data_IF_609545094083
#
_entry.id   IF_609545094083
#
_cell.length_a   1.000
_cell.length_b   1.000
_cell.length_c   1.000
_cell.angle_alpha   90.00
_cell.angle_beta   90.00
_cell.angle_gamma   90.00
#
_symmetry.space_group_name_H-M   'P 1'
#
loop_
_entity.id
_entity.type
_entity.pdbx_description
1 polymer ?
#
# COMPACT_ATOMS: atom_id res chain seq x y z
N UNK A 1 12.09 -75.34 10.11
CA UNK A 1 11.34 -75.26 9.15
C UNK A 1 11.30 -73.14 9.53
N UNK A 2 12.02 -72.77 8.62
CA UNK A 2 12.25 -71.30 8.75
C UNK A 2 10.93 -70.92 8.17
N UNK A 3 9.90 -70.04 8.35
CA UNK A 3 8.89 -69.94 7.33
C UNK A 3 9.72 -67.90 7.20
N UNK A 4 10.37 -68.07 6.16
CA UNK A 4 11.02 -66.59 5.67
C UNK A 4 9.83 -65.93 5.19
N UNK A 5 9.07 -64.99 6.25
CA UNK A 5 8.16 -64.07 6.04
C UNK A 5 8.93 -63.04 5.59
N UNK A 6 9.71 -62.73 4.09
CA UNK A 6 9.90 -61.75 3.41
C UNK A 6 8.85 -61.37 2.67
N UNK A 7 7.78 -60.56 3.77
CA UNK A 7 7.10 -59.71 3.01
C UNK A 7 7.44 -59.03 1.38
N UNK A 8 7.69 -59.34 0.32
CA UNK A 8 7.91 -58.59 -0.76
C UNK A 8 6.68 -57.48 -0.82
N UNK A 9 8.04 -55.98 0.42
CA UNK A 9 7.54 -54.62 -0.45
C UNK A 9 7.79 -54.44 -1.56
N UNK A 10 6.55 -53.95 -2.39
CA UNK A 10 6.06 -53.41 -3.82
C UNK A 10 7.30 -52.23 -4.06
N UNK A 11 8.40 -52.41 -4.14
CA UNK A 11 9.63 -51.49 -4.26
C UNK A 11 9.19 -50.17 -5.00
N UNK A 12 7.80 -50.39 -5.90
CA UNK A 12 7.52 -49.41 -6.85
C UNK A 12 6.36 -48.72 -6.10
N UNK A 13 6.02 -48.77 -5.12
CA UNK A 13 4.74 -48.19 -4.60
C UNK A 13 5.39 -47.16 -3.47
N UNK A 14 6.36 -47.67 -2.91
CA UNK A 14 7.26 -47.16 -1.69
C UNK A 14 8.25 -45.95 -2.86
N UNK A 15 8.35 -46.29 -3.74
CA UNK A 15 9.17 -45.26 -4.59
C UNK A 15 8.82 -43.93 -5.14
N UNK A 16 7.25 -44.35 -5.48
CA UNK A 16 6.28 -43.59 -5.67
C UNK A 16 5.92 -42.67 -4.80
N UNK A 17 5.96 -43.25 -3.47
CA UNK A 17 5.31 -42.78 -2.37
C UNK A 17 6.02 -41.55 -2.20
N UNK A 18 7.52 -41.89 -2.21
CA UNK A 18 8.21 -41.12 -1.56
C UNK A 18 8.57 -40.12 -2.92
N UNK A 19 8.45 -40.36 -3.91
CA UNK A 19 8.38 -38.58 -4.66
C UNK A 19 7.81 -38.51 -4.84
N UNK A 20 6.21 -38.67 -4.45
CA UNK A 20 4.84 -37.69 -3.85
C UNK A 20 5.28 -36.92 -2.72
N UNK A 21 6.26 -37.42 -1.80
CA UNK A 21 6.28 -36.75 -0.44
C UNK A 21 7.39 -35.50 -0.47
N UNK A 22 8.27 -36.00 -1.57
CA UNK A 22 9.34 -34.88 -1.84
C UNK A 22 8.50 -34.03 -2.66
N UNK A 23 7.81 -34.13 -3.84
CA UNK A 23 7.21 -33.37 -4.31
C UNK A 23 6.75 -32.31 -3.31
N UNK A 24 5.40 -32.58 -2.50
CA UNK A 24 4.65 -32.29 -1.24
C UNK A 24 5.67 -31.61 -0.67
N UNK A 25 7.08 -31.91 -0.12
CA UNK A 25 7.73 -30.95 0.90
C UNK A 25 8.32 -29.96 0.10
N UNK A 26 8.80 -29.94 -0.93
CA UNK A 26 9.34 -28.62 -2.03
C UNK A 26 7.99 -27.97 -2.18
N UNK A 27 6.78 -28.13 -2.44
CA UNK A 27 5.57 -27.82 -2.97
C UNK A 27 5.28 -26.61 -1.81
N UNK A 28 5.24 -27.33 -0.60
CA UNK A 28 5.58 -26.42 0.79
C UNK A 28 6.51 -25.31 1.01
N UNK A 29 7.43 -26.19 0.22
CA UNK A 29 8.98 -24.99 0.79
C UNK A 29 8.87 -24.04 0.06
N UNK A 30 8.22 -23.68 -1.63
CA UNK A 30 8.16 -22.68 -2.36
C UNK A 30 6.94 -21.85 -2.13
N UNK A 31 5.71 -22.25 -1.66
CA UNK A 31 5.17 -21.24 -1.00
C UNK A 31 5.33 -20.59 -0.01
N UNK A 32 6.07 -21.03 1.29
CA UNK A 32 6.83 -20.75 2.21
C UNK A 32 7.74 -19.68 1.28
N UNK A 33 8.48 -19.81 0.58
CA UNK A 33 9.31 -18.81 0.33
C UNK A 33 8.64 -17.35 -0.37
N UNK A 34 7.52 -18.23 -0.99
CA UNK A 34 6.75 -17.00 -1.72
C UNK A 34 6.03 -16.15 -0.76
N UNK A 35 5.24 -16.46 0.04
CA UNK A 35 4.75 -16.17 1.38
C UNK A 35 5.98 -15.30 2.20
N UNK A 36 7.05 -15.42 2.39
CA UNK A 36 8.26 -14.48 2.88
C UNK A 36 8.09 -13.86 1.51
N UNK A 37 8.43 -13.39 0.40
CA UNK A 37 8.56 -12.68 -0.70
C UNK A 37 7.61 -11.42 -0.25
N UNK A 38 6.19 -11.95 -0.78
CA UNK A 38 4.77 -11.24 -0.62
C UNK A 38 4.90 -10.29 0.52
N UNK A 39 5.18 -10.59 1.76
CA UNK A 39 5.29 -10.29 3.39
C UNK A 39 6.18 -8.93 2.92
N UNK A 40 7.14 -9.29 2.44
CA UNK A 40 8.56 -8.36 2.25
C UNK A 40 8.20 -7.17 1.20
N UNK A 41 7.43 -7.70 0.38
CA UNK A 41 6.88 -6.64 -0.42
C UNK A 41 5.87 -5.93 0.25
N UNK A 42 4.73 -6.31 0.46
CA UNK A 42 3.66 -5.42 1.03
C UNK A 42 4.23 -4.56 2.41
N UNK A 43 5.03 -4.80 3.11
CA UNK A 43 6.02 -3.80 3.99
C UNK A 43 6.72 -3.07 3.76
N UNK A 44 7.37 -3.07 2.25
CA UNK A 44 7.64 -2.09 1.33
C UNK A 44 6.92 -1.17 1.10
N UNK A 45 5.90 -1.57 0.22
CA UNK A 45 5.01 -0.75 -0.39
C UNK A 45 4.29 0.23 0.80
N UNK A 46 3.80 -0.75 2.30
CA UNK A 46 3.24 0.17 3.45
C UNK A 46 4.06 1.29 3.37
N UNK A 47 5.62 1.37 3.84
CA UNK A 47 6.67 2.18 4.09
C UNK A 47 6.63 3.16 2.88
N UNK A 48 6.36 2.54 1.67
CA UNK A 48 6.58 3.59 0.65
C UNK A 48 5.41 4.85 0.92
N UNK A 49 4.39 4.43 1.32
CA UNK A 49 2.99 4.82 1.12
C UNK A 49 3.21 5.89 2.26
N UNK A 50 4.08 5.81 3.43
CA UNK A 50 3.96 6.48 4.28
C UNK A 50 5.01 7.56 3.86
N UNK A 51 6.31 7.25 3.19
CA UNK A 51 6.83 8.10 2.65
C UNK A 51 6.56 9.16 1.56
N UNK A 52 5.44 9.10 0.61
CA UNK A 52 4.44 9.30 -0.57
C UNK A 52 3.52 10.69 0.63
N UNK A 53 2.95 10.14 1.98
CA UNK A 53 2.40 11.13 2.08
C UNK A 53 3.42 12.10 3.29
N UNK A 54 4.83 11.75 3.65
CA UNK A 54 5.87 12.62 4.17
C UNK A 54 6.37 13.72 2.84
N UNK A 55 6.07 13.40 1.65
CA UNK A 55 6.39 13.93 0.12
C UNK A 55 5.12 15.05 0.16
N UNK A 56 3.61 14.72 0.48
CA UNK A 56 2.89 15.34 0.04
C UNK A 56 2.71 16.50 1.17
N UNK A 57 3.37 16.12 2.55
CA UNK A 57 3.13 16.98 3.79
C UNK A 57 4.56 18.33 3.16
N UNK A 58 5.65 17.98 3.04
CA UNK A 58 6.92 18.66 2.34
C UNK A 58 6.20 19.52 1.23
N UNK A 59 5.64 18.77 0.59
CA UNK A 59 4.54 19.89 -0.80
C UNK A 59 3.92 21.20 -0.31
N UNK A 60 2.88 20.58 0.67
CA UNK A 60 2.01 21.35 1.44
C UNK A 60 2.83 22.71 1.96
N UNK A 61 3.90 22.12 2.73
CA UNK A 61 4.50 23.24 3.47
C UNK A 61 5.52 24.19 2.40
N UNK A 62 5.80 23.62 1.80
CA UNK A 62 6.54 25.04 -0.18
C UNK A 62 5.05 25.17 -0.30
N UNK A 63 4.07 25.23 -0.66
CA UNK A 63 2.72 25.75 -0.91
C UNK A 63 2.64 26.82 -0.30
N UNK A 64 2.63 26.64 1.05
CA UNK A 64 2.30 27.71 2.29
C UNK A 64 3.40 28.89 2.62
N UNK A 65 4.99 28.17 2.46
CA UNK A 65 5.62 29.48 2.40
C UNK A 65 5.93 30.15 0.67
N UNK A 66 5.39 29.56 -0.24
CA UNK A 66 5.32 30.06 -1.58
C UNK A 66 4.11 31.10 -1.43
N UNK A 67 3.34 30.94 -0.81
CA UNK A 67 1.80 31.68 -0.68
C UNK A 67 2.25 33.09 0.69
N UNK A 68 2.77 32.79 1.09
CA UNK A 68 3.60 33.91 1.97
C UNK A 68 4.41 34.86 1.11
N UNK A 69 5.35 34.73 0.57
CA UNK A 69 6.29 35.04 -0.54
C UNK A 69 5.47 35.22 -1.67
N UNK A 70 3.96 35.58 -1.52
CA UNK A 70 3.25 36.23 -2.88
C UNK A 70 3.64 35.34 -4.86
N UNK A 71 4.65 34.28 -4.11
CA UNK A 71 4.77 33.39 -5.30
C UNK A 71 3.63 32.32 -5.84
N UNK A 72 2.76 33.28 -6.26
CA UNK A 72 1.26 32.22 -6.70
C UNK A 72 1.59 31.55 -7.54
N UNK A 73 2.72 31.75 -9.04
CA UNK A 73 2.88 31.11 -10.15
C UNK A 73 3.79 29.30 -8.82
N UNK A 74 4.31 29.28 -8.34
CA UNK A 74 5.33 28.25 -7.70
C UNK A 74 4.47 27.87 -6.91
N UNK A 75 3.35 28.31 -6.24
CA UNK A 75 2.54 27.98 -5.15
C UNK A 75 1.72 26.71 -6.14
N UNK A 76 1.31 27.42 -7.66
CA UNK A 76 0.27 27.00 -7.85
C UNK A 76 1.28 25.67 -8.74
N UNK A 77 2.34 25.24 -9.37
CA UNK A 77 3.06 24.31 -9.70
C UNK A 77 2.98 23.39 -8.32
N UNK A 78 3.53 23.44 -7.45
CA UNK A 78 3.65 22.69 -6.03
C UNK A 78 2.16 22.19 -5.40
N UNK A 79 1.16 22.82 -5.76
CA UNK A 79 -0.32 22.25 -6.32
C UNK A 79 -0.80 21.57 -6.65
N UNK A 80 -0.70 21.43 -8.25
CA UNK A 80 -0.48 20.07 -9.23
C UNK A 80 0.20 19.50 -8.47
N UNK A 81 1.57 19.31 -8.37
CA UNK A 81 2.55 18.25 -7.82
C UNK A 81 2.21 17.33 -6.60
N UNK A 82 1.22 18.31 -5.56
CA UNK A 82 0.29 17.44 -4.83
C UNK A 82 -0.53 17.12 -5.07
N UNK A 83 -1.72 17.06 -6.20
CA UNK A 83 -2.68 17.19 -6.82
C UNK A 83 -2.13 14.90 -7.07
N UNK A 84 -1.09 15.40 -8.29
CA UNK A 84 -1.05 14.15 -8.94
C UNK A 84 0.06 12.96 -7.80
N UNK A 85 0.35 13.63 -6.58
CA UNK A 85 0.59 12.80 -5.25
C UNK A 85 -0.18 12.56 -4.41
N UNK A 86 -1.32 12.92 -4.45
CA UNK A 86 -2.87 12.48 -3.84
C UNK A 86 -3.03 11.45 -4.79
N UNK A 87 -3.27 11.56 -6.12
CA UNK A 87 -4.17 10.84 -7.32
C UNK A 87 -3.20 9.28 -7.20
N UNK A 88 -1.66 9.44 -7.13
CA UNK A 88 -1.25 8.17 -6.93
C UNK A 88 -1.17 7.50 -5.62
N UNK A 89 -1.62 7.89 -4.59
CA UNK A 89 -1.74 7.82 -3.56
C UNK A 89 -3.08 6.42 -3.40
N UNK A 90 -4.10 6.81 -4.02
CA UNK A 90 -5.31 5.83 -4.27
C UNK A 90 -4.82 4.77 -5.31
N UNK A 91 -4.51 5.04 -6.36
CA UNK A 91 -4.54 4.27 -7.44
C UNK A 91 -3.27 3.25 -7.58
N UNK A 92 -1.72 3.43 -6.60
CA UNK A 92 -1.01 2.84 -6.31
C UNK A 92 -0.64 2.10 -5.20
N UNK A 93 -1.43 2.46 -4.19
CA UNK A 93 -1.51 2.02 -2.25
C UNK A 93 -2.72 1.40 -2.00
N UNK A 94 -3.92 2.26 -2.52
CA UNK A 94 -5.67 2.08 -1.98
C UNK A 94 -5.70 1.02 -1.35
N UNK A 95 -5.04 -0.44 -1.79
CA UNK A 95 -5.02 -1.91 -1.31
C UNK A 95 -4.55 -1.97 0.29
N UNK A 96 -3.63 -0.99 0.38
CA UNK A 96 -3.28 -0.86 1.47
C UNK A 96 -3.69 0.37 2.62
N UNK A 97 -4.98 0.58 2.16
CA UNK A 97 -5.37 1.61 3.17
C UNK A 97 -7.28 0.65 3.65
N UNK A 98 -7.53 1.68 4.78
CA UNK A 98 -8.91 1.25 5.06
C UNK A 98 -9.46 2.12 4.38
N UNK A 99 -10.94 1.89 3.71
CA UNK A 99 -11.60 2.21 2.91
C UNK A 99 -12.05 3.69 3.33
N UNK A 100 -12.21 3.83 4.16
CA UNK A 100 -12.66 6.05 4.60
C UNK A 100 -11.34 6.67 4.08
N UNK A 101 -9.98 6.14 4.17
CA UNK A 101 -9.31 7.00 3.03
C UNK A 101 -9.61 7.07 1.51
N UNK A 102 -10.30 6.31 1.06
CA UNK A 102 -10.54 6.46 -0.42
C UNK A 102 -11.47 7.50 -0.09
N UNK A 103 -12.16 7.97 0.54
CA UNK A 103 -13.23 8.93 0.53
C UNK A 103 -12.34 10.85 0.80
N UNK A 104 -11.66 10.30 1.95
CA UNK A 104 -10.75 11.94 2.23
C UNK A 104 -9.56 12.12 1.05
N UNK A 105 -9.11 10.68 0.27
CA UNK A 105 -8.77 11.75 -0.63
C UNK A 105 -9.29 11.94 -1.79
N UNK A 106 -10.30 11.71 -2.10
CA UNK A 106 -11.27 12.09 -2.58
C UNK A 106 -11.46 13.57 -2.46
N UNK A 107 -11.98 13.64 -1.15
CA UNK A 107 -12.40 14.87 -0.56
C UNK A 107 -11.05 15.75 -0.75
N UNK A 108 -10.03 15.53 -0.55
CA UNK A 108 -8.45 16.14 -0.84
C UNK A 108 -8.67 16.92 -1.82
N UNK A 109 -8.42 15.83 -3.27
CA UNK A 109 -8.26 16.24 -4.81
C UNK A 109 -9.25 17.08 -4.87
N UNK A 110 -10.57 17.04 -4.69
CA UNK A 110 -11.53 17.74 -5.29
C UNK A 110 -11.29 19.08 -4.69
N UNK A 111 -10.35 19.30 -3.23
CA UNK A 111 -10.09 20.27 -2.76
C UNK A 111 -9.20 21.33 -2.96
N UNK A 112 -8.27 20.27 -3.44
CA UNK A 112 -6.99 20.72 -4.55
C UNK A 112 -7.43 21.27 -5.86
N UNK A 113 -8.22 20.72 -6.64
CA UNK A 113 -8.85 21.06 -8.15
C UNK A 113 -9.80 21.90 -8.00
N UNK A 114 -10.34 22.31 -6.70
CA UNK A 114 -11.80 23.32 -6.57
C UNK A 114 -10.76 24.97 -5.93
N UNK A 115 -9.86 24.47 -5.37
CA UNK A 115 -8.53 25.74 -5.20
C UNK A 115 -8.70 26.90 -6.66
N UNK A 116 -9.50 27.20 -6.91
CA UNK A 116 -9.70 28.60 -7.17
C UNK A 116 -8.57 29.83 -6.67
N UNK A 117 -7.65 30.27 -6.96
CA UNK A 117 -6.48 31.46 -6.48
C UNK A 117 -7.25 32.12 -5.49
N UNK A 118 -6.89 32.31 -4.26
CA UNK A 118 -7.13 33.17 -3.43
C UNK A 118 -6.63 34.23 -3.61
N UNK A 119 -7.22 35.08 -4.25
CA UNK A 119 -6.56 36.69 -4.78
C UNK A 119 -6.85 37.55 -3.44
N UNK A 120 -8.08 36.94 -2.67
CA UNK A 120 -8.24 37.31 -1.03
C UNK A 120 -8.69 36.20 -0.42
N UNK A 121 -8.71 34.92 0.01
CA UNK A 121 -9.60 33.91 0.25
C UNK A 121 -8.33 33.38 1.76
N UNK A 122 -8.63 33.28 2.96
CA UNK A 122 -7.72 32.73 3.84
C UNK A 122 -7.24 31.00 3.36
N UNK A 123 -6.20 31.24 2.26
CA UNK A 123 -5.64 30.06 2.49
C UNK A 123 -4.68 29.41 3.10
N UNK A 124 -4.76 29.76 4.84
CA UNK A 124 -3.84 28.90 5.88
C UNK A 124 -5.29 28.14 6.62
N UNK A 125 -6.51 28.38 6.42
CA UNK A 125 -7.57 27.53 6.06
C UNK A 125 -7.56 26.54 5.41
N UNK A 126 -6.84 26.54 4.26
CA UNK A 126 -6.88 25.49 3.15
C UNK A 126 -5.60 24.62 3.49
N UNK A 127 -4.61 25.56 3.73
CA UNK A 127 -3.46 23.94 3.79
C UNK A 127 -3.68 23.58 5.61
N UNK A 128 -4.47 24.52 6.87
CA UNK A 128 -4.81 23.76 7.73
C UNK A 128 -5.45 22.39 7.22
N UNK A 129 -6.69 22.23 6.65
CA UNK A 129 -7.69 21.59 6.32
C UNK A 129 -6.94 20.35 5.10
N UNK A 130 -5.83 20.52 4.15
CA UNK A 130 -5.24 19.49 3.58
C UNK A 130 -4.01 18.88 4.70
N UNK A 131 -3.05 19.82 5.40
CA UNK A 131 -2.60 18.67 6.73
C UNK A 131 -3.36 18.10 7.55
N UNK A 132 -4.71 18.59 7.88
CA UNK A 132 -5.73 17.40 8.42
C UNK A 132 -5.74 16.20 7.73
N UNK A 133 -6.47 16.87 6.11
CA UNK A 133 -6.73 15.37 5.30
C UNK A 133 -5.52 13.92 5.09
N UNK A 134 -4.22 14.61 5.25
CA UNK A 134 -2.93 14.32 5.05
C UNK A 134 -2.91 13.51 6.56
N UNK A 135 -2.78 14.03 7.73
CA UNK A 135 -2.71 13.22 8.37
C UNK A 135 -4.05 12.06 9.37
N UNK A 136 -5.20 12.06 8.85
CA UNK A 136 -5.82 11.18 8.75
C UNK A 136 -5.94 10.20 7.37
N UNK A 137 -5.52 10.67 6.50
CA UNK A 137 -4.54 9.60 5.36
C UNK A 137 -3.76 8.92 5.82
N UNK A 138 -2.73 9.19 6.36
CA UNK A 138 -1.60 8.40 7.34
C UNK A 138 -2.00 7.30 8.38
N UNK A 139 -3.07 7.85 9.12
CA UNK A 139 -3.95 7.02 10.04
C UNK A 139 -4.78 5.91 10.00
N UNK A 140 -5.17 5.81 8.08
CA UNK A 140 -5.80 4.50 7.62
C UNK A 140 -4.97 4.31 7.09
N UNK A 141 -3.68 4.09 6.74
CA UNK A 141 -3.00 3.51 6.13
C UNK A 141 -2.91 1.86 6.89
N UNK A 142 -2.66 0.77 6.63
CA UNK A 142 -2.67 -0.79 7.21
C UNK A 142 -1.61 -0.85 7.75
N UNK A 143 -1.31 -1.43 8.78
CA UNK A 143 -0.51 -2.18 9.44
C UNK A 143 -0.04 -3.45 8.62
N UNK A 144 1.79 -3.60 8.42
CA UNK A 144 2.48 -4.38 7.98
C UNK A 144 1.54 -5.91 8.50
N UNK A 145 1.10 -6.35 9.55
CA UNK A 145 0.90 -7.48 10.87
C UNK A 145 -0.67 -7.23 10.51
N UNK A 146 -1.43 -6.54 10.00
CA UNK A 146 -2.79 -6.05 9.82
C UNK A 146 -3.07 -7.63 8.65
N UNK A 147 -4.30 -8.06 9.45
CA UNK A 147 -4.53 -9.58 8.56
C UNK A 147 -5.41 -9.25 6.85
N UNK A 148 -6.20 -7.95 7.48
CA UNK A 148 -6.44 -7.58 5.58
C UNK A 148 -5.03 -7.40 4.74
N UNK A 149 -4.15 -6.92 4.85
CA UNK A 149 -3.10 -6.82 3.98
C UNK A 149 -2.58 -8.47 3.08
N UNK A 150 -2.59 -9.14 4.07
CA UNK A 150 -2.96 -11.10 3.61
C UNK A 150 -3.31 -11.44 3.07
N UNK A 151 -5.03 -10.72 3.30
CA UNK A 151 -5.87 -11.10 2.05
C UNK A 151 -5.90 -11.00 0.39
N UNK A 152 -6.05 -11.86 0.02
CA UNK A 152 -6.26 -12.14 -1.79
C UNK A 152 -7.36 -11.01 -2.13
N UNK A 153 -8.64 -11.44 -1.03
CA UNK A 153 -9.73 -10.80 -1.50
C UNK A 153 -9.74 -9.16 -1.37
N UNK A 154 -9.39 -9.06 -0.10
CA UNK A 154 -9.18 -7.07 0.07
C UNK A 154 -8.21 -6.75 -0.99
N UNK A 155 -7.42 -6.76 -1.85
CA UNK A 155 -6.88 -6.47 -2.97
C UNK A 155 -7.17 -6.22 -3.91
N UNK A 156 -8.76 -7.30 -4.40
CA UNK A 156 -9.42 -7.51 -5.63
C UNK A 156 -10.26 -6.34 -5.55
N UNK A 157 -10.68 -5.69 -4.17
CA UNK A 157 -11.94 -4.85 -4.65
C UNK A 157 -10.90 -3.53 -4.67
N UNK A 158 -10.05 -3.27 -4.63
CA UNK A 158 -9.27 -2.09 -4.79
C UNK A 158 -8.80 -1.54 -6.15
N UNK A 159 -9.08 -2.57 -7.15
CA UNK A 159 -8.91 -2.19 -8.54
C UNK A 159 -9.65 -2.33 -9.42
#
# INVERSE_FOLDING_TARGET
MAVSLVKKWDDGSFVLSLISFLVLVYAVFTACKANLAQARRDKSEIKNAHALIRQCRATLKGIDIALRDMEFERAYLLLDQLHGRVGLFLTKYGSYMQPEAADIVWEMENSITSAKTPQGGDHRLFIDMMRESLDAMQENILDVDDPAVRDPRSKMQAA
#
